data_IF_368022789793
#
_entry.id   IF_368022789793
#
_cell.length_a   1.000
_cell.length_b   1.000
_cell.length_c   1.000
_cell.angle_alpha   90.00
_cell.angle_beta   90.00
_cell.angle_gamma   90.00
#
_symmetry.space_group_name_H-M   'P 1'
#
loop_
_entity.id
_entity.type
_entity.pdbx_description
1 polymer ?
#
# COMPACT_ATOMS: atom_id res chain seq x y z
N UNK A 1 -30.85 -7.80 6.37
CA UNK A 1 -31.00 -8.88 5.97
C UNK A 1 -30.97 -9.60 6.94
N UNK A 2 -29.61 -10.35 7.39
CA UNK A 2 -29.06 -11.72 7.63
C UNK A 2 -29.38 -10.98 9.37
N UNK A 3 -28.65 -10.45 9.81
CA UNK A 3 -29.19 -9.58 10.92
C UNK A 3 -30.81 -9.61 11.35
N UNK A 4 -31.37 -8.91 10.95
CA UNK A 4 -32.90 -8.96 11.04
C UNK A 4 -33.30 -10.28 10.82
N UNK A 5 -33.47 -11.03 9.87
CA UNK A 5 -33.82 -12.25 10.27
C UNK A 5 -33.61 -13.21 10.92
N UNK A 6 -32.13 -12.89 12.08
CA UNK A 6 -31.36 -13.59 13.19
C UNK A 6 -32.65 -13.08 14.41
N UNK A 7 -32.56 -11.74 14.14
CA UNK A 7 -33.27 -11.01 15.26
C UNK A 7 -35.11 -11.38 15.32
N UNK A 8 -35.51 -11.48 13.79
CA UNK A 8 -37.09 -11.59 14.20
C UNK A 8 -36.99 -13.27 14.74
N UNK A 9 -36.69 -14.28 13.89
CA UNK A 9 -36.93 -15.84 14.84
C UNK A 9 -36.78 -15.53 16.23
N UNK A 10 -35.58 -14.88 16.69
CA UNK A 10 -35.81 -14.74 18.06
C UNK A 10 -36.93 -13.83 18.92
N UNK A 11 -37.69 -13.11 18.05
CA UNK A 11 -38.13 -12.03 18.90
C UNK A 11 -38.02 -10.79 19.42
N UNK A 12 -36.82 -10.39 18.41
CA UNK A 12 -36.30 -8.96 19.12
C UNK A 12 -35.95 -8.66 17.44
N UNK A 13 -35.79 -7.25 17.38
CA UNK A 13 -35.25 -6.33 16.86
C UNK A 13 -34.21 -5.80 16.56
N UNK A 14 -33.32 -5.54 15.55
CA UNK A 14 -32.01 -5.09 15.05
C UNK A 14 -31.84 -3.79 14.62
N UNK A 15 -31.00 -2.90 14.81
CA UNK A 15 -30.69 -1.86 14.14
C UNK A 15 -28.95 -1.69 14.17
N UNK A 16 -28.89 -1.55 12.58
CA UNK A 16 -27.55 -1.90 12.24
C UNK A 16 -26.79 -0.05 11.83
N UNK A 17 -26.31 0.37 12.83
CA UNK A 17 -25.50 1.86 12.27
C UNK A 17 -23.83 1.52 11.24
N UNK A 18 -23.75 1.73 10.65
CA UNK A 18 -22.32 1.63 9.52
C UNK A 18 -21.73 2.98 9.38
N UNK A 19 -20.78 2.77 9.82
CA UNK A 19 -19.79 3.67 9.32
C UNK A 19 -18.93 3.19 8.27
N UNK A 20 -18.83 3.85 7.39
CA UNK A 20 -17.55 3.57 5.73
C UNK A 20 -16.21 3.70 6.67
N UNK A 21 -15.45 3.02 6.64
CA UNK A 21 -14.15 2.85 6.68
C UNK A 21 -12.82 3.39 5.45
N UNK A 22 -11.93 2.98 5.73
CA UNK A 22 -10.82 3.32 4.21
C UNK A 22 -11.32 2.82 3.32
N UNK A 23 -11.40 3.29 1.98
CA UNK A 23 -11.78 2.31 0.93
C UNK A 23 -10.32 1.45 0.56
N UNK A 24 -10.41 0.52 -0.42
CA UNK A 24 -9.38 0.02 -1.15
C UNK A 24 -8.18 0.94 -1.49
N UNK A 25 -6.99 0.77 -1.06
CA UNK A 25 -5.94 1.25 -1.82
C UNK A 25 -6.06 0.39 -3.03
N UNK A 26 -6.21 1.06 -3.97
CA UNK A 26 -5.87 0.39 -5.59
C UNK A 26 -4.93 0.96 -6.05
N UNK A 27 -4.04 0.40 -6.91
CA UNK A 27 -2.90 2.02 -7.60
C UNK A 27 -3.45 1.95 -9.14
N UNK A 28 -3.11 2.88 -10.02
CA UNK A 28 -3.07 3.23 -10.78
C UNK A 28 -2.53 2.10 -11.53
N UNK A 29 -3.05 1.52 -12.68
CA UNK A 29 -2.29 0.47 -13.32
C UNK A 29 -0.77 1.37 -14.18
N UNK A 30 -0.95 2.12 -14.83
CA UNK A 30 -0.32 3.31 -15.48
C UNK A 30 1.12 4.05 -14.65
N UNK A 31 0.87 4.05 -13.63
CA UNK A 31 1.15 4.70 -12.59
C UNK A 31 2.27 3.36 -11.78
N UNK A 32 1.48 3.02 -11.60
CA UNK A 32 2.49 1.28 -11.25
C UNK A 32 3.46 1.03 -11.51
N UNK A 33 3.27 0.75 -13.52
CA UNK A 33 4.30 0.80 -14.42
C UNK A 33 5.47 1.69 -14.42
N UNK A 34 5.07 2.75 -14.43
CA UNK A 34 5.97 4.09 -14.09
C UNK A 34 6.33 3.70 -12.81
N UNK A 35 6.14 3.83 -11.50
CA UNK A 35 7.04 2.86 -10.55
C UNK A 35 7.92 2.31 -10.86
N UNK A 36 7.56 0.85 -11.52
CA UNK A 36 8.00 -0.38 -11.63
C UNK A 36 9.21 0.23 -12.72
N UNK A 37 8.93 0.97 -13.91
CA UNK A 37 10.32 0.96 -14.35
C UNK A 37 11.16 2.59 -13.65
N UNK A 38 10.61 3.29 -13.17
CA UNK A 38 12.09 4.12 -12.12
C UNK A 38 12.71 3.33 -11.27
N UNK A 39 11.92 1.89 -10.55
CA UNK A 39 12.76 1.65 -9.60
C UNK A 39 13.90 0.17 -10.54
N UNK A 40 13.44 -0.14 -11.18
CA UNK A 40 14.35 -1.35 -12.06
C UNK A 40 15.18 -0.42 -12.61
N UNK A 41 15.10 0.86 -13.66
CA UNK A 41 16.74 1.60 -13.95
C UNK A 41 17.26 2.51 -13.04
N UNK A 42 16.76 3.05 -11.43
CA UNK A 42 17.29 3.49 -10.52
C UNK A 42 17.99 2.61 -9.49
N UNK A 43 17.41 1.15 -9.18
CA UNK A 43 18.18 0.40 -7.88
C UNK A 43 18.29 -0.93 -9.19
N UNK A 44 17.95 -1.34 -10.38
CA UNK A 44 18.30 -2.51 -10.73
C UNK A 44 17.02 -3.02 -10.72
N UNK A 45 17.32 -4.06 -11.57
CA UNK A 45 16.04 -5.10 -12.10
C UNK A 45 15.80 -6.21 -10.71
N UNK A 46 16.61 -6.38 -10.31
CA UNK A 46 16.64 -7.54 -9.63
C UNK A 46 15.96 -7.23 -7.82
N UNK A 47 15.94 -5.70 -7.75
CA UNK A 47 15.43 -4.86 -6.44
C UNK A 47 14.51 -4.68 -6.76
N UNK A 48 13.26 -5.02 -7.95
CA UNK A 48 12.08 -4.70 -7.70
C UNK A 48 11.61 -5.94 -7.86
N UNK A 49 9.93 -5.74 -6.79
CA UNK A 49 9.72 -7.12 -6.51
C UNK A 49 8.47 -6.53 -6.71
N UNK A 50 7.13 -7.53 -7.88
CA UNK A 50 5.87 -7.30 -7.67
C UNK A 50 5.14 -7.82 -6.62
N UNK A 51 4.84 -6.89 -5.98
CA UNK A 51 3.64 -7.66 -4.74
C UNK A 51 2.69 -8.33 -5.47
N UNK A 52 3.15 -9.80 -4.92
CA UNK A 52 2.82 -11.13 -5.70
C UNK A 52 0.70 -11.36 -5.08
N UNK A 53 0.36 -10.46 -3.78
CA UNK A 53 -0.78 -10.83 -3.28
C UNK A 53 -1.14 -9.38 -2.79
N UNK A 54 -2.56 -8.76 -2.26
CA UNK A 54 -2.98 -7.56 -1.71
C UNK A 54 -2.43 -8.10 -0.16
N UNK A 55 -2.64 -7.03 0.35
CA UNK A 55 -2.53 -7.23 1.85
C UNK A 55 -3.51 -7.27 2.44
N UNK A 56 -4.46 -7.60 3.39
CA UNK A 56 -5.37 -7.27 4.68
C UNK A 56 -5.85 -5.88 4.97
N UNK A 57 -4.33 -4.90 5.00
CA UNK A 57 -4.51 -4.00 6.09
C UNK A 57 -5.20 -2.73 5.04
N UNK A 58 -5.73 -1.62 6.43
CA UNK A 58 -6.15 -0.82 5.41
C UNK A 58 -5.24 0.34 5.00
N UNK A 59 -5.49 1.37 4.33
CA UNK A 59 -4.30 2.42 4.11
C UNK A 59 -5.00 3.51 3.79
N UNK A 60 -4.46 4.90 4.66
CA UNK A 60 -5.83 6.08 4.16
C UNK A 60 -5.09 6.79 2.66
N UNK A 61 -3.73 6.51 2.47
CA UNK A 61 -3.58 6.64 1.19
C UNK A 61 -4.75 6.24 -0.02
N UNK A 62 -5.50 5.45 0.42
CA UNK A 62 -6.41 5.38 -0.73
C UNK A 62 -7.70 6.07 -0.88
N UNK A 63 -7.39 7.38 -0.31
CA UNK A 63 -8.26 8.44 -0.37
C UNK A 63 -7.82 9.50 -1.73
N UNK A 64 -6.29 9.53 -1.47
CA UNK A 64 -5.90 10.17 -2.54
C UNK A 64 -5.75 9.52 -4.04
N UNK A 65 -5.65 8.31 -3.81
CA UNK A 65 -5.83 7.03 -5.00
C UNK A 65 -6.72 7.36 -5.59
N UNK A 66 -8.32 7.65 -4.90
CA UNK A 66 -9.39 7.95 -5.30
C UNK A 66 -9.68 9.36 -6.49
N UNK A 67 -8.72 10.03 -6.11
CA UNK A 67 -8.60 11.34 -6.16
C UNK A 67 -8.35 11.37 -7.56
N UNK A 68 -6.82 10.80 -7.66
CA UNK A 68 -5.90 11.01 -8.59
C UNK A 68 -5.12 9.90 -9.67
N UNK A 69 -4.70 9.66 -10.37
CA UNK A 69 -4.03 8.02 -10.49
C UNK A 69 -2.61 7.94 -9.85
N UNK A 70 -2.72 7.16 -8.60
CA UNK A 70 -1.63 7.02 -7.54
C UNK A 70 -0.98 5.92 -7.70
N UNK A 71 -0.38 5.41 -7.04
CA UNK A 71 0.92 4.37 -6.98
C UNK A 71 1.10 4.23 -5.45
N UNK A 72 0.92 3.33 -4.47
CA UNK A 72 1.55 3.05 -3.21
C UNK A 72 2.24 1.89 -2.93
N UNK A 73 3.62 2.04 -2.72
CA UNK A 73 4.63 0.61 -2.97
C UNK A 73 5.29 1.07 -1.27
N UNK A 74 5.88 -0.51 -1.71
CA UNK A 74 6.47 -0.51 -0.28
C UNK A 74 8.05 -0.81 -0.58
N UNK A 75 8.83 -0.43 0.66
CA UNK A 75 10.24 -0.44 0.37
C UNK A 75 10.52 -1.96 1.48
N UNK A 76 11.59 -2.43 0.84
CA UNK A 76 11.75 -3.63 1.79
C UNK A 76 12.60 -3.48 3.30
N UNK A 77 12.26 -3.45 4.27
CA UNK A 77 13.00 -3.00 5.67
C UNK A 77 13.90 -4.26 6.16
N UNK A 78 13.34 -5.83 5.59
CA UNK A 78 14.25 -6.81 6.44
C UNK A 78 15.95 -6.57 5.97
N UNK A 79 16.29 -6.71 6.78
CA UNK A 79 17.91 -6.88 6.62
C UNK A 79 18.20 -8.43 6.43
N UNK A 80 19.32 -8.24 4.61
CA UNK A 80 19.73 -9.14 3.88
C UNK A 80 20.66 -10.40 4.99
N UNK A 81 20.98 -10.10 6.27
CA UNK A 81 21.50 -11.13 6.77
C UNK A 81 20.50 -11.88 8.43
N UNK A 82 19.68 -11.51 8.72
CA UNK A 82 18.21 -11.95 9.03
C UNK A 82 17.44 -12.56 8.12
N UNK A 83 16.39 -13.76 8.52
CA UNK A 83 15.28 -14.61 8.15
C UNK A 83 13.89 -14.71 8.87
N UNK A 84 13.37 -13.20 8.04
CA UNK A 84 12.11 -13.13 9.03
C UNK A 84 12.29 -11.75 9.92
N UNK A 85 11.67 -10.94 9.49
CA UNK A 85 11.19 -9.66 10.34
C UNK A 85 10.27 -9.22 10.86
N UNK A 86 10.37 -8.46 12.51
CA UNK A 86 8.61 -8.13 13.23
C UNK A 86 7.76 -7.33 12.01
N UNK A 87 6.91 -8.02 12.26
CA UNK A 87 5.80 -7.52 11.30
C UNK A 87 5.39 -6.08 11.36
N UNK A 88 4.60 -5.11 11.10
CA UNK A 88 4.20 -3.71 11.34
C UNK A 88 2.78 -3.77 12.76
N UNK A 89 3.25 -3.08 13.73
CA UNK A 89 2.69 -3.30 15.33
C UNK A 89 2.89 -4.11 16.06
N UNK A 90 4.10 -4.82 15.78
CA UNK A 90 4.77 -5.97 17.09
C UNK A 90 5.37 -4.80 18.02
N UNK A 91 5.36 -4.85 19.30
CA UNK A 91 6.03 -4.23 20.26
C UNK A 91 7.90 -5.00 19.84
N UNK A 92 7.70 -5.69 18.87
CA UNK A 92 9.56 -5.65 18.44
C UNK A 92 9.45 -5.08 17.33
N UNK A 93 9.16 -4.58 16.70
CA UNK A 93 9.33 -3.81 15.65
C UNK A 93 10.38 -2.60 15.79
N UNK A 94 11.53 -2.82 14.65
CA UNK A 94 12.53 -2.22 14.63
C UNK A 94 12.89 -1.59 13.18
N UNK A 95 12.86 -0.27 13.15
CA UNK A 95 13.14 0.49 11.73
C UNK A 95 14.60 0.39 11.47
N UNK A 96 14.83 -0.33 10.26
CA UNK A 96 16.35 -0.33 9.81
C UNK A 96 16.24 0.98 8.90
N UNK A 97 17.73 1.72 9.28
CA UNK A 97 18.02 2.93 8.85
C UNK A 97 18.72 2.77 7.24
N UNK A 98 19.12 1.39 7.31
CA UNK A 98 19.49 0.54 5.75
C UNK A 98 18.57 0.83 4.65
N UNK A 99 17.07 1.38 4.77
CA UNK A 99 16.15 1.13 3.75
C UNK A 99 16.12 2.63 3.68
N UNK A 100 16.50 3.74 4.59
CA UNK A 100 16.19 4.98 4.25
C UNK A 100 16.60 5.39 3.01
N UNK A 101 18.02 5.06 2.81
CA UNK A 101 18.54 5.58 1.07
C UNK A 101 17.63 5.10 0.35
N UNK A 102 17.44 3.49 0.17
CA UNK A 102 16.55 3.28 -0.99
C UNK A 102 15.13 3.88 -1.07
N UNK A 103 14.47 4.15 -0.16
CA UNK A 103 13.56 4.81 0.35
C UNK A 103 13.62 6.48 -0.46
N UNK A 104 14.28 6.53 0.08
CA UNK A 104 14.54 8.70 -0.62
C UNK A 104 14.95 8.43 -1.93
N UNK A 105 16.24 7.76 -2.63
CA UNK A 105 16.63 7.51 -3.83
C UNK A 105 14.99 7.68 -4.78
N UNK A 106 14.17 6.45 -4.25
CA UNK A 106 12.93 6.24 -4.89
C UNK A 106 12.44 7.43 -5.30
N UNK A 107 11.73 7.95 -4.09
CA UNK A 107 10.86 9.51 -4.27
C UNK A 107 12.04 10.61 -5.10
N UNK A 108 13.10 10.57 -5.08
CA UNK A 108 13.97 11.37 -5.55
C UNK A 108 13.76 11.35 -6.87
N UNK A 109 14.25 10.01 -7.60
CA UNK A 109 14.27 9.62 -8.71
C UNK A 109 12.46 9.26 -9.40
N UNK A 110 11.77 9.30 -8.98
CA UNK A 110 10.49 9.33 -9.58
C UNK A 110 9.88 11.17 -9.80
N UNK A 111 10.25 11.74 -8.54
CA UNK A 111 10.38 13.09 -9.47
C UNK A 111 11.61 13.61 -10.70
N UNK A 112 12.56 13.26 -10.21
CA UNK A 112 13.24 13.74 -11.41
C UNK A 112 13.44 13.13 -12.54
N UNK A 113 12.28 11.76 -13.25
CA UNK A 113 12.45 11.20 -13.98
C UNK A 113 10.47 11.35 -14.60
N UNK A 114 9.99 12.41 -13.82
CA UNK A 114 8.75 12.70 -14.13
C UNK A 114 8.60 13.54 -15.58
N UNK A 115 7.65 13.10 -16.13
CA UNK A 115 7.93 13.98 -17.91
C UNK A 115 6.92 14.86 -17.31
N UNK A 116 7.92 16.31 -18.10
CA UNK A 116 7.95 17.73 -17.85
C UNK A 116 6.35 18.49 -18.02
N UNK A 117 5.30 17.03 -18.76
CA UNK A 117 4.05 17.18 -19.22
C UNK A 117 3.18 15.89 -18.28
N UNK A 118 2.18 16.43 -17.53
CA UNK A 118 1.39 15.87 -17.26
C UNK A 118 0.13 14.73 -18.56
N UNK A 119 0.47 13.81 -18.61
CA UNK A 119 -0.52 13.34 -19.74
C UNK A 119 -1.96 14.06 -19.45
N UNK A 120 -2.93 14.67 -20.40
CA UNK A 120 -4.12 14.78 -20.53
C UNK A 120 -4.86 13.57 -20.39
#
# INVERSE_FOLDING_TARGET
RRCEAAAQGGGCRAEISWTEGYPVTSNDPGMADYVSRVARASLGGERFVPVGRPSMGGEDFSFYARAVPGCFFLVGVEPADRDGYPGLHSDRYDFTDEALATAMRMLVELVLRWPERCPQ
#
